data_IF_481895322355
#
_entry.id   IF_481895322355
#
_cell.length_a   1.000
_cell.length_b   1.000
_cell.length_c   1.000
_cell.angle_alpha   90.00
_cell.angle_beta   90.00
_cell.angle_gamma   90.00
#
_symmetry.space_group_name_H-M   'P 1'
#
loop_
_entity.id
_entity.type
_entity.pdbx_description
1 polymer ?
#
# COMPACT_ATOMS: atom_id res chain seq x y z
N UNK A 1 -33.53 87.51 16.39
CA UNK A 1 -34.45 87.80 16.55
C UNK A 1 -35.67 87.18 14.97
N UNK A 2 -37.06 85.82 15.57
CA UNK A 2 -37.27 85.35 14.81
C UNK A 2 -37.76 85.27 13.55
N UNK A 3 -37.52 84.01 12.79
CA UNK A 3 -38.47 83.32 11.99
C UNK A 3 -39.47 84.43 10.86
N UNK A 4 -39.02 83.49 9.81
CA UNK A 4 -40.44 83.08 9.04
C UNK A 4 -39.54 82.32 7.36
N UNK A 5 -40.65 81.04 7.31
CA UNK A 5 -39.87 80.67 6.18
C UNK A 5 -40.86 81.05 4.94
N UNK A 6 -40.54 80.84 3.60
CA UNK A 6 -41.56 80.80 2.45
C UNK A 6 -40.57 79.61 1.53
N UNK A 7 -41.72 78.72 0.59
CA UNK A 7 -40.91 77.54 -0.41
C UNK A 7 -41.38 77.88 -1.47
N UNK A 8 -40.78 76.85 -2.41
CA UNK A 8 -41.32 76.27 -3.89
C UNK A 8 -40.44 77.34 -4.91
N UNK A 9 -39.75 76.80 -5.74
CA UNK A 9 -39.88 75.12 -6.89
C UNK A 9 -38.56 75.24 -7.49
N UNK A 10 -38.84 73.83 -7.69
CA UNK A 10 -37.37 73.20 -8.36
C UNK A 10 -36.78 73.44 -9.69
N UNK A 11 -35.60 72.86 -9.87
CA UNK A 11 -34.93 72.42 -10.93
C UNK A 11 -34.20 71.67 -11.09
N UNK A 12 -34.61 70.33 -11.76
CA UNK A 12 -34.42 68.86 -12.15
C UNK A 12 -32.14 69.07 -11.95
N UNK A 13 -32.06 68.44 -11.17
CA UNK A 13 -30.51 67.61 -11.21
C UNK A 13 -30.10 66.90 -11.82
N UNK A 14 -29.01 66.70 -12.53
CA UNK A 14 -28.72 65.07 -13.56
C UNK A 14 -28.22 64.53 -12.41
N UNK A 15 -28.83 63.04 -12.88
CA UNK A 15 -28.43 61.70 -12.56
C UNK A 15 -26.61 61.84 -12.42
N UNK A 16 -25.72 61.86 -11.25
CA UNK A 16 -24.69 61.40 -10.89
C UNK A 16 -24.76 59.96 -10.41
N UNK A 17 -24.40 58.70 -11.46
CA UNK A 17 -24.44 57.60 -10.97
C UNK A 17 -22.85 56.99 -9.82
N UNK A 18 -22.98 57.12 -8.62
CA UNK A 18 -22.23 56.82 -7.94
C UNK A 18 -22.21 55.11 -8.38
N UNK A 19 -20.62 54.88 -8.63
CA UNK A 19 -19.87 53.85 -9.05
C UNK A 19 -19.52 52.68 -7.51
N UNK A 20 -20.65 52.37 -6.81
CA UNK A 20 -20.22 51.84 -5.77
C UNK A 20 -19.13 50.89 -5.71
N UNK A 21 -17.96 50.92 -5.84
CA UNK A 21 -17.11 49.66 -5.32
C UNK A 21 -18.07 49.03 -4.54
N UNK A 22 -18.36 47.69 -5.20
CA UNK A 22 -18.64 46.56 -4.26
C UNK A 22 -16.85 45.89 -4.21
N UNK A 23 -16.57 45.71 -3.38
CA UNK A 23 -15.36 44.63 -2.68
C UNK A 23 -16.11 43.57 -2.53
N UNK A 24 -16.25 42.70 -3.53
CA UNK A 24 -16.77 41.63 -3.45
C UNK A 24 -15.13 41.00 -2.51
N UNK A 25 -15.50 40.81 -1.32
CA UNK A 25 -14.22 39.81 -0.50
C UNK A 25 -14.64 38.47 -0.93
N UNK A 26 -14.25 37.59 -1.91
CA UNK A 26 -14.29 36.54 -2.56
C UNK A 26 -14.43 35.60 -0.82
N UNK A 27 -15.22 34.81 -0.55
CA UNK A 27 -15.67 34.21 0.73
C UNK A 27 -14.71 32.71 0.84
N UNK A 28 -14.00 32.80 -0.15
CA UNK A 28 -12.87 31.84 -0.44
C UNK A 28 -12.20 31.61 0.68
N UNK A 29 -12.00 32.22 1.79
CA UNK A 29 -10.89 32.03 3.08
C UNK A 29 -12.06 31.28 4.60
N UNK A 30 -13.62 30.84 3.80
CA UNK A 30 -13.99 30.00 5.28
C UNK A 30 -14.26 28.67 4.42
N UNK A 31 -14.26 28.28 3.10
CA UNK A 31 -13.93 27.13 2.49
C UNK A 31 -12.64 26.61 2.21
N UNK A 32 -12.20 25.38 2.73
CA UNK A 32 -9.99 25.67 2.85
C UNK A 32 -9.81 24.84 1.22
N UNK A 33 -8.84 26.03 0.83
CA UNK A 33 -8.15 25.98 -0.54
C UNK A 33 -8.11 24.34 -0.91
N UNK A 34 -8.51 24.29 -2.32
CA UNK A 34 -8.39 23.13 -3.01
C UNK A 34 -6.99 22.72 -2.75
N UNK A 35 -6.61 21.04 -2.38
CA UNK A 35 -5.57 20.65 -2.32
C UNK A 35 -4.85 20.99 -3.54
N UNK A 36 -3.50 21.51 -3.08
CA UNK A 36 -2.77 21.93 -4.57
C UNK A 36 -1.86 21.01 -4.96
N UNK A 37 -1.54 19.72 -4.66
CA UNK A 37 -1.71 18.50 -5.27
C UNK A 37 -2.20 17.45 -5.27
N UNK A 38 -2.92 16.65 -6.33
CA UNK A 38 -3.47 15.18 -6.01
C UNK A 38 -2.81 14.46 -5.19
N UNK A 39 -1.07 14.47 -5.45
CA UNK A 39 -0.43 13.72 -5.01
C UNK A 39 0.91 14.58 -4.45
N UNK A 40 1.37 15.07 -3.39
CA UNK A 40 2.56 15.84 -2.95
C UNK A 40 3.71 14.86 -2.72
N UNK A 41 4.00 13.23 -2.71
CA UNK A 41 5.28 12.64 -2.39
C UNK A 41 5.96 13.16 -3.60
N UNK A 42 7.17 12.99 -4.08
CA UNK A 42 8.12 12.36 -4.52
C UNK A 42 8.18 13.69 -6.23
N UNK A 43 7.89 14.73 -5.55
CA UNK A 43 8.08 15.38 -6.53
C UNK A 43 9.58 16.09 -7.09
N UNK A 44 10.61 15.65 -6.67
CA UNK A 44 12.07 15.74 -7.12
C UNK A 44 12.73 14.39 -7.62
N UNK A 45 12.10 12.81 -6.53
CA UNK A 45 12.42 11.94 -6.88
C UNK A 45 11.49 10.86 -6.76
N UNK A 46 11.92 9.74 -7.04
CA UNK A 46 11.31 8.97 -6.71
C UNK A 46 11.56 7.36 -6.04
N UNK A 47 12.01 6.94 -4.70
CA UNK A 47 12.87 6.39 -4.08
C UNK A 47 11.98 4.75 -4.42
N UNK A 48 12.85 3.65 -5.70
CA UNK A 48 11.98 2.02 -5.73
C UNK A 48 13.67 1.49 -6.24
N UNK A 49 13.37 0.84 -6.64
CA UNK A 49 14.08 -0.86 -7.24
C UNK A 49 14.68 -1.22 -8.53
N UNK A 50 15.63 -1.49 -8.05
CA UNK A 50 15.68 -2.57 -9.57
C UNK A 50 15.24 -3.96 -9.30
N UNK A 51 14.81 -4.85 -10.12
CA UNK A 51 14.63 -6.25 -9.88
C UNK A 51 15.47 -6.86 -9.17
N UNK A 52 16.63 -6.94 -8.48
CA UNK A 52 17.33 -7.35 -7.45
C UNK A 52 17.30 -6.67 -6.29
N UNK A 53 16.38 -5.76 -5.92
CA UNK A 53 15.90 -4.99 -4.47
C UNK A 53 17.44 -3.63 -4.52
N UNK A 54 17.91 -3.36 -5.65
CA UNK A 54 18.96 -1.78 -5.32
C UNK A 54 18.22 -0.96 -5.62
N UNK A 55 18.15 -0.19 -4.68
CA UNK A 55 17.62 1.53 -4.60
C UNK A 55 17.70 1.91 -6.03
N UNK A 56 16.95 2.81 -6.74
CA UNK A 56 16.99 4.15 -7.35
C UNK A 56 16.20 5.04 -7.31
N UNK A 57 16.63 6.17 -7.71
CA UNK A 57 15.57 7.07 -7.14
C UNK A 57 15.18 8.12 -8.32
N UNK A 58 15.48 7.54 -9.50
CA UNK A 58 15.33 8.18 -10.91
C UNK A 58 14.64 7.05 -12.04
N UNK A 59 13.77 7.17 -12.72
CA UNK A 59 13.60 6.37 -13.48
C UNK A 59 14.06 6.28 -14.34
N UNK A 60 14.42 4.74 -14.83
CA UNK A 60 15.46 3.95 -16.05
C UNK A 60 14.55 2.86 -16.37
N UNK A 61 14.32 3.34 -17.76
CA UNK A 61 13.52 1.91 -18.13
C UNK A 61 14.06 0.50 -18.71
N UNK A 62 15.53 0.69 -18.19
CA UNK A 62 16.18 -0.56 -18.35
C UNK A 62 16.20 -1.15 -17.44
N UNK A 63 16.27 -0.48 -15.85
CA UNK A 63 16.38 -0.65 -14.45
C UNK A 63 15.45 -0.80 -13.52
N UNK A 64 14.25 -0.14 -13.85
CA UNK A 64 13.80 0.51 -12.60
C UNK A 64 12.23 -0.40 -12.75
N UNK A 65 12.11 -0.69 -11.71
CA UNK A 65 11.26 -1.84 -11.30
C UNK A 65 10.01 -1.99 -10.24
N UNK A 66 9.32 -1.95 -10.50
CA UNK A 66 7.81 -1.56 -9.58
C UNK A 66 7.00 -2.78 -9.08
N UNK A 67 7.97 -3.94 -8.27
CA UNK A 67 6.84 -5.08 -7.83
C UNK A 67 5.42 -4.54 -7.43
N UNK A 68 4.95 -6.06 -8.19
CA UNK A 68 3.65 -6.59 -7.96
C UNK A 68 3.66 -7.64 -7.36
N UNK A 69 3.57 -7.91 -6.34
CA UNK A 69 3.62 -8.61 -4.97
C UNK A 69 2.57 -9.92 -5.19
N UNK A 70 2.01 -11.12 -4.80
CA UNK A 70 1.18 -11.53 -4.33
C UNK A 70 2.01 -12.20 -2.75
N UNK A 71 1.50 -12.35 -1.76
CA UNK A 71 1.67 -12.71 -0.51
C UNK A 71 1.21 -14.11 0.00
N UNK A 72 2.01 -15.06 1.14
CA UNK A 72 1.71 -16.52 0.66
C UNK A 72 1.57 -17.38 -0.06
N UNK A 73 2.23 -17.21 -0.87
CA UNK A 73 2.49 -18.01 -1.88
C UNK A 73 2.85 -19.09 -1.71
N UNK A 74 1.69 -20.64 -1.97
CA UNK A 74 2.32 -21.90 -1.91
C UNK A 74 3.36 -21.94 -2.57
N UNK A 75 3.53 -23.60 -2.58
CA UNK A 75 4.37 -24.16 -3.14
C UNK A 75 4.40 -24.40 -4.87
N UNK A 76 4.99 -24.27 -5.82
CA UNK A 76 4.61 -23.79 -6.92
C UNK A 76 4.91 -25.55 -7.37
N UNK A 77 3.99 -26.17 -7.62
CA UNK A 77 3.59 -27.35 -7.55
C UNK A 77 1.57 -28.08 -7.65
N UNK A 78 1.17 -28.56 -8.38
CA UNK A 78 0.27 -29.38 -8.15
C UNK A 78 -0.34 -30.29 -6.72
N UNK A 79 -0.78 -29.72 -5.70
CA UNK A 79 -1.39 -30.42 -4.36
C UNK A 79 -2.32 -30.77 -4.20
N UNK A 80 -2.80 -32.22 -4.30
CA UNK A 80 -3.50 -32.67 -4.22
C UNK A 80 -4.46 -32.74 -4.97
N UNK A 81 -4.51 -32.35 -6.65
CA UNK A 81 -5.35 -31.76 -7.62
C UNK A 81 -5.50 -30.51 -7.67
N UNK A 82 -5.42 -29.67 -6.46
CA UNK A 82 -5.05 -28.34 -7.03
C UNK A 82 -3.63 -27.73 -7.41
N UNK A 83 -4.17 -27.08 -9.08
CA UNK A 83 -2.72 -26.03 -9.29
C UNK A 83 -2.36 -25.14 -8.68
N UNK A 84 -0.68 -24.68 -8.08
CA UNK A 84 -0.62 -23.69 -7.45
C UNK A 84 0.50 -23.41 -8.24
N UNK A 85 0.99 -24.07 -9.15
CA UNK A 85 1.83 -23.62 -10.18
C UNK A 85 1.69 -22.17 -10.14
N UNK A 86 2.92 -21.25 -10.18
CA UNK A 86 3.43 -20.13 -10.26
C UNK A 86 3.24 -19.26 -11.78
N UNK A 87 2.70 -20.11 -12.41
CA UNK A 87 1.83 -19.54 -14.18
C UNK A 87 1.04 -19.07 -14.00
N UNK A 88 0.14 -19.12 -12.71
CA UNK A 88 -1.17 -18.44 -12.62
C UNK A 88 -0.76 -16.96 -12.14
N UNK A 89 0.68 -17.03 -11.43
CA UNK A 89 0.76 -15.49 -10.97
C UNK A 89 1.11 -14.63 -12.12
N UNK A 90 2.61 -15.00 -13.09
CA UNK A 90 2.63 -14.92 -14.61
C UNK A 90 1.43 -14.10 -15.12
N UNK A 91 0.29 -14.89 -15.32
CA UNK A 91 -0.97 -15.07 -16.01
C UNK A 91 -1.77 -13.68 -15.72
N UNK A 92 -1.80 -13.61 -14.60
CA UNK A 92 -2.44 -12.29 -13.36
C UNK A 92 -1.36 -10.74 -13.34
N UNK A 93 -0.30 -10.98 -14.69
CA UNK A 93 0.41 -10.05 -14.57
C UNK A 93 1.43 -9.64 -13.05
N UNK A 94 1.80 -10.70 -11.79
CA UNK A 94 2.45 -10.52 -11.20
C UNK A 94 3.87 -10.35 -11.44
N UNK A 95 4.93 -9.76 -10.96
CA UNK A 95 5.77 -10.35 -11.10
C UNK A 95 7.25 -10.24 -9.77
N UNK A 96 6.31 -10.45 -8.77
CA UNK A 96 7.09 -11.04 -7.28
C UNK A 96 6.46 -11.78 -6.41
N UNK A 97 6.94 -12.42 -6.09
CA UNK A 97 6.43 -13.65 -5.18
C UNK A 97 6.68 -13.69 -3.68
N UNK A 98 6.03 -13.27 -2.57
CA UNK A 98 6.54 -13.92 -1.22
C UNK A 98 5.95 -15.17 -0.42
N UNK A 99 6.84 -16.09 -0.74
CA UNK A 99 6.77 -17.70 -0.65
C UNK A 99 6.68 -17.52 1.11
N UNK A 100 5.35 -18.79 1.43
CA UNK A 100 4.95 -18.84 2.80
C UNK A 100 6.38 -19.26 3.69
N UNK A 101 6.64 -18.25 4.74
CA UNK A 101 7.72 -19.23 5.64
C UNK A 101 7.93 -20.22 5.97
N UNK A 102 6.83 -20.76 6.64
CA UNK A 102 6.63 -22.14 6.71
C UNK A 102 6.72 -22.92 6.04
N UNK A 103 6.58 -23.39 4.62
CA UNK A 103 6.73 -24.16 3.45
C UNK A 103 7.33 -24.54 3.39
N UNK A 104 7.36 -25.80 2.88
CA UNK A 104 8.74 -26.84 3.27
C UNK A 104 10.00 -26.50 2.62
N UNK A 105 9.98 -25.51 1.36
CA UNK A 105 11.02 -25.24 0.56
C UNK A 105 12.55 -24.75 1.53
N UNK A 106 13.25 -24.84 0.97
CA UNK A 106 14.85 -24.15 1.10
C UNK A 106 14.55 -22.50 0.27
N UNK A 107 15.39 -21.52 0.76
CA UNK A 107 15.09 -20.10 -0.17
C UNK A 107 16.00 -20.89 -1.77
N UNK A 108 16.65 -21.61 -1.69
CA UNK A 108 17.31 -21.84 -3.24
C UNK A 108 16.43 -22.33 -4.27
N UNK A 109 15.62 -23.09 -3.84
CA UNK A 109 14.33 -23.93 -4.71
C UNK A 109 13.25 -22.49 -4.65
N UNK A 110 13.23 -22.19 -3.56
CA UNK A 110 12.29 -20.96 -3.99
C UNK A 110 12.87 -20.10 -5.32
N UNK A 111 13.79 -19.94 -5.23
CA UNK A 111 14.57 -19.03 -6.48
C UNK A 111 14.96 -19.75 -7.54
N UNK A 112 14.84 -21.04 -7.33
CA UNK A 112 14.96 -22.04 -8.97
C UNK A 112 13.81 -21.87 -9.44
N UNK A 113 12.64 -21.61 -8.55
CA UNK A 113 11.18 -21.93 -9.31
C UNK A 113 11.06 -20.23 -9.64
N UNK A 114 11.32 -19.37 -9.02
CA UNK A 114 11.22 -18.31 -9.82
C UNK A 114 11.80 -17.96 -11.22
N UNK A 115 13.03 -18.06 -11.33
CA UNK A 115 13.68 -18.23 -12.48
C UNK A 115 12.72 -19.04 -13.69
N UNK A 116 12.26 -19.69 -13.21
CA UNK A 116 11.61 -20.62 -14.41
C UNK A 116 10.41 -19.69 -14.90
N UNK A 117 9.88 -18.84 -13.96
CA UNK A 117 8.40 -18.06 -14.43
C UNK A 117 9.05 -16.54 -14.60
N UNK A 118 10.66 -16.39 -14.34
CA UNK A 118 10.57 -14.84 -14.55
C UNK A 118 10.72 -14.14 -13.30
N UNK A 119 10.07 -14.57 -12.29
CA UNK A 119 9.25 -13.85 -10.79
C UNK A 119 10.95 -13.49 -9.93
N UNK A 120 10.20 -11.73 -9.25
CA UNK A 120 11.44 -11.76 -8.22
C UNK A 120 10.86 -12.47 -6.95
N UNK A 121 11.41 -12.95 -5.78
CA UNK A 121 11.55 -13.34 -4.54
C UNK A 121 11.78 -12.14 -3.35
N UNK A 122 10.63 -12.04 -2.42
CA UNK A 122 11.04 -11.63 -1.26
C UNK A 122 11.04 -12.44 -0.37
N UNK A 123 12.14 -12.97 0.04
CA UNK A 123 12.08 -14.46 1.15
C UNK A 123 11.39 -13.95 3.01
N UNK A 124 10.73 -14.27 2.95
CA UNK A 124 9.90 -14.26 4.31
C UNK A 124 10.83 -15.55 5.24
N UNK A 125 11.94 -15.26 5.38
CA UNK A 125 12.88 -16.01 6.11
C UNK A 125 14.31 -14.74 6.42
N UNK A 126 15.36 -15.53 7.29
CA UNK A 126 16.37 -15.49 7.71
C UNK A 126 17.47 -15.78 7.54
N UNK A 127 17.92 -16.01 6.11
CA UNK A 127 19.01 -16.47 5.85
C UNK A 127 20.55 -15.92 6.25
N UNK A 128 21.49 -16.96 6.84
CA UNK A 128 22.42 -16.54 7.14
C UNK A 128 24.11 -17.23 6.90
N UNK A 129 25.00 -16.54 7.16
CA UNK A 129 26.41 -17.77 6.98
C UNK A 129 26.33 -18.50 5.48
N UNK A 130 26.47 -19.27 5.22
CA UNK A 130 26.41 -20.44 4.08
C UNK A 130 25.14 -20.61 3.12
N UNK A 131 24.12 -19.68 4.71
CA UNK A 131 22.67 -20.25 3.38
C UNK A 131 22.09 -18.85 2.61
N UNK A 132 22.76 -18.03 3.14
CA UNK A 132 23.09 -16.47 2.74
C UNK A 132 24.19 -16.43 1.57
N UNK A 133 25.23 -17.20 1.65
CA UNK A 133 26.12 -17.02 0.26
C UNK A 133 25.83 -17.57 -0.85
N UNK A 134 24.95 -18.98 -0.42
CA UNK A 134 24.22 -19.88 -1.66
C UNK A 134 23.56 -19.10 -2.42
N UNK A 135 22.93 -17.99 -1.62
CA UNK A 135 21.51 -17.30 -2.82
C UNK A 135 21.84 -15.82 -3.23
N UNK A 136 22.94 -15.41 -2.78
CA UNK A 136 23.51 -13.49 -2.48
C UNK A 136 23.29 -13.53 -3.90
N UNK A 137 23.62 -14.15 -5.22
CA UNK A 137 23.80 -13.67 -6.68
C UNK A 137 23.03 -14.33 -7.37
N UNK A 138 21.84 -14.75 -6.78
CA UNK A 138 20.36 -15.27 -7.86
C UNK A 138 19.64 -14.27 -7.85
N UNK A 139 19.81 -13.86 -9.67
CA UNK A 139 19.34 -12.70 -10.36
C UNK A 139 17.48 -12.70 -9.76
N UNK A 140 17.37 -13.42 -9.31
CA UNK A 140 15.69 -13.75 -8.72
C UNK A 140 15.51 -13.33 -7.00
N UNK A 141 16.41 -13.22 -6.64
CA UNK A 141 16.25 -12.54 -5.28
C UNK A 141 16.39 -11.33 -5.17
N UNK A 142 15.21 -10.38 -4.52
CA UNK A 142 14.72 -9.26 -4.78
C UNK A 142 14.56 -8.41 -2.88
N UNK A 143 14.61 -9.43 -1.83
CA UNK A 143 14.40 -9.02 -0.93
C UNK A 143 14.41 -9.40 0.31
N UNK A 144 14.52 -9.26 1.55
CA UNK A 144 14.44 -10.02 3.12
C UNK A 144 13.67 -9.84 4.06
N UNK A 145 12.49 -9.88 4.28
CA UNK A 145 11.30 -9.51 5.13
C UNK A 145 12.08 -10.39 6.72
N UNK A 146 12.41 -10.09 7.36
CA UNK A 146 13.01 -9.83 8.51
C UNK A 146 12.12 -10.65 9.46
N UNK A 147 10.91 -9.52 9.63
CA UNK A 147 9.99 -10.37 10.40
C UNK A 147 8.58 -9.96 9.84
N UNK A 148 7.61 -10.70 9.68
CA UNK A 148 6.23 -10.23 9.47
C UNK A 148 5.40 -9.64 10.84
N UNK A 149 4.70 -8.66 10.99
CA UNK A 149 3.96 -7.75 11.86
C UNK A 149 4.92 -7.94 12.98
N UNK A 150 6.26 -7.05 13.49
CA UNK A 150 6.64 -7.05 14.40
C UNK A 150 6.16 -6.43 15.33
N UNK A 151 4.95 -5.67 15.59
CA UNK A 151 4.18 -5.17 16.20
C UNK A 151 2.95 -5.91 16.94
N UNK A 152 2.67 -6.83 16.35
CA UNK A 152 1.70 -8.23 16.47
C UNK A 152 2.75 -9.23 17.17
N UNK A 153 3.84 -9.49 16.43
CA UNK A 153 4.63 -10.50 17.13
C UNK A 153 5.08 -10.62 18.56
N UNK A 154 5.71 -8.90 18.92
CA UNK A 154 6.22 -9.00 20.05
C UNK A 154 5.99 -8.07 20.92
N UNK A 155 4.57 -7.46 20.44
CA UNK A 155 4.15 -6.32 21.54
C UNK A 155 4.47 -4.68 21.09
N UNK A 156 3.44 -4.14 21.42
CA UNK A 156 4.42 -2.62 21.60
C UNK A 156 5.20 -1.94 22.11
N UNK A 157 5.54 -2.28 23.63
CA UNK A 157 5.94 -1.85 24.77
C UNK A 157 8.05 -1.65 24.20
N UNK A 158 8.32 -0.15 24.50
CA UNK A 158 9.68 -0.80 24.37
C UNK A 158 10.65 -1.58 24.91
N UNK A 159 10.15 -2.10 26.00
CA UNK A 159 11.27 -3.22 26.55
C UNK A 159 11.03 -4.76 25.37
N UNK A 160 10.48 -4.78 25.14
CA UNK A 160 9.92 -5.63 24.19
C UNK A 160 10.43 -5.27 22.68
N UNK A 161 10.39 -4.39 22.37
CA UNK A 161 10.55 -3.97 21.02
C UNK A 161 12.17 -3.49 20.68
N UNK A 162 12.70 -3.11 21.60
CA UNK A 162 13.97 -2.30 21.54
C UNK A 162 14.92 -3.68 21.39
N UNK A 163 14.65 -4.82 21.98
CA UNK A 163 16.03 -6.10 21.69
C UNK A 163 15.78 -6.40 20.24
N UNK A 164 14.47 -6.48 19.66
CA UNK A 164 14.28 -7.12 18.78
C UNK A 164 14.56 -6.05 17.10
N UNK A 165 14.40 -4.47 17.67
CA UNK A 165 15.18 -3.71 16.68
C UNK A 165 16.75 -3.93 16.93
N UNK A 166 17.22 -3.96 17.72
CA UNK A 166 19.51 -4.29 17.71
C UNK A 166 19.07 -5.65 17.15
N UNK A 167 18.31 -6.72 17.13
CA UNK A 167 18.67 -8.04 16.66
C UNK A 167 18.47 -7.84 15.34
N UNK A 168 17.53 -7.11 14.57
CA UNK A 168 17.20 -6.96 13.52
C UNK A 168 18.86 -6.17 12.33
N UNK A 169 18.80 -5.03 13.34
CA UNK A 169 19.74 -4.01 12.68
C UNK A 169 21.07 -4.74 12.18
N UNK A 170 21.51 -6.18 13.40
CA UNK A 170 22.75 -6.52 13.49
C UNK A 170 22.63 -7.65 12.23
N UNK A 171 21.39 -8.28 12.08
CA UNK A 171 21.00 -9.19 10.81
C UNK A 171 21.23 -8.05 9.91
N UNK A 172 20.98 -7.30 9.31
CA UNK A 172 21.08 -6.56 8.87
C UNK A 172 22.04 -5.96 7.72
N UNK A 173 22.83 -5.54 9.18
CA UNK A 173 24.79 -5.39 8.78
C UNK A 173 25.02 -6.45 8.32
N UNK A 174 24.72 -8.00 8.65
CA UNK A 174 25.76 -9.01 8.48
C UNK A 174 24.86 -9.27 6.59
N UNK A 175 23.74 -8.77 6.29
CA UNK A 175 23.43 -8.89 4.70
C UNK A 175 24.16 -8.19 4.01
N UNK A 176 24.09 -7.13 4.70
CA UNK A 176 25.24 -5.88 3.87
C UNK A 176 26.59 -5.94 3.89
N UNK A 177 27.12 -6.91 4.76
CA UNK A 177 28.46 -7.34 4.24
C UNK A 177 28.48 -8.68 3.15
N UNK A 178 27.96 -8.86 2.62
CA UNK A 178 27.88 -9.91 2.26
C UNK A 178 26.74 -9.87 0.81
N UNK A 179 25.86 -8.94 0.19
CA UNK A 179 24.97 -8.23 -0.35
C UNK A 179 24.44 -7.22 -0.36
N UNK A 180 25.45 -5.77 -0.22
CA UNK A 180 25.10 -4.43 0.06
C UNK A 180 24.24 -4.08 -0.64
N UNK A 181 23.72 -4.44 -2.03
CA UNK A 181 22.01 -4.00 -2.58
C UNK A 181 20.96 -4.60 -2.18
N UNK A 182 21.36 -6.09 -1.16
CA UNK A 182 20.18 -6.78 -0.87
C UNK A 182 19.22 -5.70 0.54
N UNK A 183 18.09 -5.27 -0.43
CA UNK A 183 16.76 -4.66 0.70
C UNK A 183 16.55 -6.10 2.00
N UNK A 184 16.88 -5.68 3.23
CA UNK A 184 16.56 -6.14 4.63
C UNK A 184 15.20 -5.04 5.59
N UNK A 185 14.34 -6.03 5.11
CA UNK A 185 13.03 -4.98 6.22
C UNK A 185 12.21 -5.81 6.91
N UNK A 186 10.99 -5.08 6.96
CA UNK A 186 10.10 -5.51 7.86
C UNK A 186 8.76 -5.05 7.66
N UNK A 187 7.33 -6.02 7.29
CA UNK A 187 6.33 -5.88 7.15
C UNK A 187 5.65 -5.34 8.26
N UNK A 188 4.75 -4.18 8.51
CA UNK A 188 4.58 -3.59 9.98
C UNK A 188 2.89 -3.93 9.68
N UNK A 189 2.24 -4.38 10.56
CA UNK A 189 0.73 -3.96 10.64
C UNK A 189 0.66 -2.18 10.84
N UNK A 190 -0.69 -2.07 10.24
CA UNK A 190 -0.85 -0.04 10.13
C UNK A 190 -1.49 0.02 11.54
N UNK A 191 -0.20 -0.06 12.33
CA UNK A 191 -0.38 0.26 13.91
C UNK A 191 -0.25 1.83 14.33
N UNK A 192 -0.16 2.90 13.06
CA UNK A 192 0.09 3.85 13.50
C UNK A 192 0.11 4.99 14.35
N UNK A 193 -0.82 4.97 15.27
CA UNK A 193 -1.88 5.67 16.10
C UNK A 193 -1.44 5.31 17.50
N UNK A 194 -1.85 5.61 18.73
CA UNK A 194 -1.75 5.56 19.84
C UNK A 194 -0.47 5.02 20.30
N UNK A 195 -0.30 3.73 21.36
CA UNK A 195 1.17 3.15 21.71
C UNK A 195 1.65 2.47 20.37
N UNK A 196 0.95 2.41 19.48
CA UNK A 196 2.03 2.00 18.63
C UNK A 196 2.35 2.42 17.32
N UNK A 197 2.09 3.72 17.26
CA UNK A 197 3.05 4.82 16.70
C UNK A 197 4.60 4.93 16.60
N UNK A 198 4.96 4.67 17.48
CA UNK A 198 6.96 4.85 18.15
C UNK A 198 6.94 3.75 17.64
N UNK A 199 6.82 2.54 17.81
CA UNK A 199 7.61 1.53 17.58
C UNK A 199 7.35 1.69 15.81
N UNK A 200 6.07 1.62 14.98
CA UNK A 200 5.56 1.62 13.89
C UNK A 200 6.97 2.44 12.96
N UNK A 201 6.87 3.69 13.82
CA UNK A 201 7.96 4.95 12.91
C UNK A 201 9.68 3.99 13.32
N UNK A 202 9.62 3.49 14.25
CA UNK A 202 10.89 3.38 14.37
C UNK A 202 11.45 1.90 12.93
N UNK A 203 10.53 1.37 12.97
CA UNK A 203 11.12 0.16 12.24
C UNK A 203 10.69 0.71 10.53
N UNK A 204 9.75 1.92 10.30
CA UNK A 204 9.79 2.21 9.11
C UNK A 204 11.35 2.91 8.63
N UNK A 205 11.97 3.82 9.93
CA UNK A 205 13.55 4.39 9.60
C UNK A 205 14.14 3.06 9.61
N UNK A 206 14.43 1.76 10.26
CA UNK A 206 15.60 1.41 10.27
C UNK A 206 15.33 0.59 8.91
N UNK A 207 14.37 0.17 8.32
CA UNK A 207 14.51 -0.93 7.23
C UNK A 207 14.84 -0.60 5.99
N UNK A 208 15.90 -1.13 4.94
CA UNK A 208 16.06 -0.15 3.81
C UNK A 208 15.02 0.13 2.98
N UNK A 209 13.94 -0.25 2.99
CA UNK A 209 12.63 0.14 2.84
C UNK A 209 11.54 0.02 3.67
N UNK A 210 10.59 1.00 3.33
CA UNK A 210 9.11 0.65 4.41
C UNK A 210 8.42 -0.15 3.71
N UNK A 211 7.56 -0.73 4.70
CA UNK A 211 6.53 -1.80 4.20
C UNK A 211 5.27 -2.08 5.30
N UNK A 212 4.48 -2.18 5.26
CA UNK A 212 3.37 -2.19 5.74
C UNK A 212 1.67 -2.97 5.08
N UNK A 213 1.40 -3.41 6.06
CA UNK A 213 0.20 -4.12 6.03
C UNK A 213 -1.21 -3.07 6.45
N UNK A 214 -2.25 -2.78 5.48
CA UNK A 214 -3.11 -1.94 5.42
C UNK A 214 -4.49 -2.61 5.09
N UNK A 215 -4.99 -3.17 6.10
CA UNK A 215 -6.11 -4.14 5.86
C UNK A 215 -7.40 -3.50 6.41
N UNK A 216 -8.17 -2.55 5.20
CA UNK A 216 -9.47 -1.49 5.85
C UNK A 216 -10.97 -1.71 5.76
N UNK A 217 -10.69 -3.07 5.03
CA UNK A 217 -12.08 -4.02 5.17
C UNK A 217 -12.77 -4.50 6.16
N UNK A 218 -13.75 -3.89 7.17
CA UNK A 218 -14.10 -4.58 8.28
C UNK A 218 -15.73 -4.47 8.52
N UNK A 219 -16.61 -5.47 8.96
CA UNK A 219 -17.69 -5.26 9.10
C UNK A 219 -18.35 -3.95 9.36
N UNK A 220 -17.95 -3.54 10.31
CA UNK A 220 -18.15 -1.92 10.66
C UNK A 220 -17.91 -0.80 9.80
N UNK A 221 -16.85 -1.20 8.91
CA UNK A 221 -16.50 -0.15 8.10
C UNK A 221 -15.72 -0.68 6.62
N UNK A 222 -15.93 0.56 5.52
CA UNK A 222 -15.94 0.18 4.29
C UNK A 222 -15.19 1.26 3.54
N UNK A 223 -14.60 2.32 4.58
CA UNK A 223 -14.01 3.33 4.30
C UNK A 223 -12.12 2.84 3.78
N UNK A 224 -11.79 3.65 3.08
CA UNK A 224 -10.49 3.45 2.83
C UNK A 224 -9.53 4.17 3.62
N UNK A 225 -10.26 5.44 4.36
CA UNK A 225 -9.45 6.69 5.19
C UNK A 225 -9.39 5.70 6.71
N UNK A 226 -10.31 5.13 6.48
CA UNK A 226 -10.09 4.27 8.63
C UNK A 226 -9.78 3.09 8.10
N UNK A 227 -8.58 2.91 9.50
CA UNK A 227 -8.00 1.48 9.38
C UNK A 227 -8.56 0.80 10.22
N UNK A 228 -7.65 0.08 10.44
CA UNK A 228 -8.05 -1.13 11.71
C UNK A 228 -8.79 -1.30 12.72
N UNK A 229 -10.07 -1.19 13.24
CA UNK A 229 -10.98 -0.99 14.25
C UNK A 229 -11.66 0.26 13.43
N UNK A 230 -11.74 0.77 12.10
CA UNK A 230 -12.76 1.36 11.81
C UNK A 230 -13.22 2.71 12.25
N UNK A 231 -12.89 2.96 13.48
CA UNK A 231 -12.77 4.43 14.34
C UNK A 231 -11.65 5.14 14.04
N UNK A 232 -10.41 5.27 13.72
CA UNK A 232 -9.40 5.75 13.98
C UNK A 232 -8.99 6.54 12.71
N UNK A 233 -8.24 7.34 12.13
CA UNK A 233 -7.60 7.83 11.32
C UNK A 233 -6.14 6.85 11.01
N UNK A 234 -6.67 5.49 10.69
CA UNK A 234 -4.86 4.70 10.45
C UNK A 234 -5.01 4.17 8.88
N UNK A 235 -5.85 4.88 8.04
CA UNK A 235 -6.19 4.30 6.54
C UNK A 235 -5.23 4.04 5.80
N UNK A 236 -5.17 3.92 4.16
CA UNK A 236 -4.32 3.71 3.31
C UNK A 236 -3.49 4.60 3.52
N UNK A 237 -4.09 5.72 2.84
CA UNK A 237 -3.79 7.31 2.76
C UNK A 237 -3.13 7.60 3.37
N UNK A 238 -3.49 7.65 5.07
CA UNK A 238 -2.94 8.32 6.37
C UNK A 238 -1.00 7.34 6.61
N UNK A 239 -1.38 6.48 6.24
CA UNK A 239 -0.06 5.06 6.46
C UNK A 239 0.91 5.03 5.57
N UNK A 240 0.46 5.42 4.38
CA UNK A 240 1.47 5.56 2.95
C UNK A 240 1.83 6.82 3.67
N UNK A 241 1.04 7.74 3.44
CA UNK A 241 1.82 9.13 3.57
C UNK A 241 2.65 9.31 5.07
N UNK A 242 2.72 8.78 5.80
CA UNK A 242 3.24 8.93 6.94
C UNK A 242 4.87 7.81 6.71
N UNK A 243 4.31 6.82 5.87
CA UNK A 243 5.65 6.07 5.33
C UNK A 243 6.39 6.97 4.56
N UNK A 244 5.72 7.75 3.60
CA UNK A 244 6.33 8.30 3.09
C UNK A 244 7.30 9.53 3.99
N UNK A 245 6.89 10.49 4.30
CA UNK A 245 6.82 11.48 5.49
C UNK A 245 8.10 10.83 6.43
N UNK A 246 8.08 9.78 7.24
CA UNK A 246 9.17 9.35 8.05
C UNK A 246 10.46 8.59 8.02
N UNK A 247 10.17 8.28 5.93
CA UNK A 247 11.31 7.73 5.53
C UNK A 247 12.24 9.32 4.44
N UNK A 248 11.75 10.40 4.95
CA UNK A 248 12.14 11.27 4.21
C UNK A 248 11.94 11.55 2.33
N UNK A 249 11.18 10.61 2.20
CA UNK A 249 10.86 10.86 0.60
C UNK A 249 12.33 9.99 -0.17
N UNK A 250 13.40 9.38 0.70
CA UNK A 250 14.40 9.00 0.43
C UNK A 250 14.51 6.95 0.25
N UNK A 251 13.26 6.17 0.61
CA UNK A 251 13.12 4.72 0.85
C UNK A 251 11.91 4.56 -0.17
N UNK A 252 12.24 3.19 -0.79
CA UNK A 252 10.38 2.72 -1.47
C UNK A 252 9.51 2.25 0.06
N UNK A 253 8.56 2.97 -0.92
CA UNK A 253 7.40 2.61 0.10
C UNK A 253 6.32 1.27 -0.51
N UNK A 254 6.17 0.04 0.52
CA UNK A 254 5.49 -0.73 -0.64
C UNK A 254 4.84 -1.19 0.13
N UNK A 255 2.86 -1.13 -0.01
CA UNK A 255 1.73 -1.45 0.58
C UNK A 255 1.27 -2.55 0.42
N UNK A 256 1.17 -3.24 1.67
CA UNK A 256 0.55 -5.28 1.17
C UNK A 256 -0.78 -4.65 1.60
N UNK A 257 -1.83 -4.84 0.76
CA UNK A 257 -3.37 -4.90 0.06
C UNK A 257 -3.82 -5.85 0.85
N UNK A 258 -5.35 -5.81 1.71
CA UNK A 258 -5.96 -7.25 1.86
C UNK A 258 -7.02 -7.79 0.94
N UNK A 259 -7.11 -8.44 0.44
CA UNK A 259 -7.66 -9.35 -0.49
C UNK A 259 -8.47 -10.80 -0.34
N UNK A 260 -8.93 -10.25 1.24
CA UNK A 260 -8.77 -11.77 2.06
C UNK A 260 -10.07 -11.50 3.33
N UNK A 261 -10.45 -12.36 3.45
CA UNK A 261 -11.55 -12.50 4.99
C UNK A 261 -11.12 -13.02 5.76
N UNK A 262 -11.48 -12.96 7.27
CA UNK A 262 -11.57 -13.97 8.33
C UNK A 262 -12.71 -14.64 8.24
N UNK A 263 -12.87 -16.08 8.94
CA UNK A 263 -13.68 -16.92 9.24
C UNK A 263 -13.87 -16.81 11.05
N UNK A 264 -14.20 -15.37 11.20
CA UNK A 264 -14.25 -15.14 12.44
C UNK A 264 -15.71 -14.38 12.73
N UNK A 265 -16.45 -14.51 13.84
CA UNK A 265 -17.24 -13.41 14.10
C UNK A 265 -17.46 -12.19 14.33
N UNK A 266 -17.76 -11.08 13.44
CA UNK A 266 -17.67 -9.83 13.88
C UNK A 266 -17.56 -8.81 14.94
N UNK A 267 -17.49 -9.16 15.96
CA UNK A 267 -16.89 -8.75 16.90
C UNK A 267 -15.51 -9.50 17.61
N UNK A 268 -15.09 -10.33 16.58
CA UNK A 268 -13.94 -11.01 17.01
C UNK A 268 -12.25 -9.95 16.37
N UNK A 269 -11.09 -9.87 17.14
CA UNK A 269 -10.67 -9.04 16.97
C UNK A 269 -9.94 -8.45 16.03
N UNK A 270 -9.87 -9.27 14.79
CA UNK A 270 -9.38 -9.30 13.60
C UNK A 270 -10.56 -9.85 12.11
N UNK A 271 -11.81 -8.90 12.23
CA UNK A 271 -13.36 -9.68 11.96
C UNK A 271 -12.65 -9.50 10.36
N UNK A 272 -11.69 -9.86 8.97
CA UNK A 272 -11.78 -8.60 8.45
C UNK A 272 -12.41 -9.69 7.26
N UNK A 273 -12.94 -8.50 6.02
CA UNK A 273 -13.54 -9.15 5.00
C UNK A 273 -13.29 -8.94 4.05
N UNK A 274 -13.72 -9.51 2.51
CA UNK A 274 -13.29 -9.61 1.64
C UNK A 274 -13.71 -7.74 0.95
N UNK A 275 -12.39 -7.50 0.13
CA UNK A 275 -13.28 -6.36 -0.50
C UNK A 275 -14.01 -6.43 -1.86
N UNK A 276 -15.14 -5.84 -2.18
CA UNK A 276 -15.38 -5.59 -3.45
C UNK A 276 -14.05 -5.51 -4.76
N UNK A 277 -14.05 -6.20 -6.03
CA UNK A 277 -13.42 -5.49 -6.74
C UNK A 277 -13.04 -4.22 -6.72
N UNK A 278 -14.08 -3.17 -7.08
CA UNK A 278 -13.90 -1.77 -7.12
C UNK A 278 -13.12 -1.26 -5.42
N UNK A 279 -13.49 -1.54 -4.47
CA UNK A 279 -12.64 -1.37 -3.38
C UNK A 279 -11.15 -1.93 -3.44
N UNK A 280 -10.80 -3.27 -4.14
CA UNK A 280 -9.65 -3.85 -4.01
C UNK A 280 -8.74 -2.75 -4.92
N UNK A 281 -8.98 -2.52 -6.03
CA UNK A 281 -8.97 -0.91 -7.00
C UNK A 281 -8.45 0.36 -6.17
N UNK A 282 -9.87 0.76 -5.48
CA UNK A 282 -9.10 1.64 -4.77
C UNK A 282 -8.45 1.77 -3.95
N UNK A 283 -8.25 0.72 -2.94
CA UNK A 283 -7.05 0.51 -2.11
C UNK A 283 -5.28 0.72 -2.82
N UNK A 284 -5.20 0.01 -3.92
CA UNK A 284 -4.60 0.03 -4.40
C UNK A 284 -3.99 1.40 -5.11
N UNK A 285 -4.97 2.31 -5.97
CA UNK A 285 -4.54 3.23 -6.48
C UNK A 285 -4.34 4.34 -5.30
N UNK A 286 -5.18 4.19 -4.10
CA UNK A 286 -4.75 5.14 -2.55
C UNK A 286 -3.91 4.74 -2.29
N UNK A 287 -2.92 3.98 -2.43
CA UNK A 287 -1.73 3.55 -2.10
C UNK A 287 -0.24 4.44 -2.81
N UNK A 288 -1.16 4.29 -4.53
CA UNK A 288 -0.15 4.93 -5.58
C UNK A 288 -0.20 6.64 -4.79
N UNK A 289 -0.95 7.15 -4.59
CA UNK A 289 -1.53 8.31 -5.02
C UNK A 289 -0.83 9.06 -4.00
N UNK A 290 -0.82 7.99 -2.27
CA UNK A 290 0.20 8.39 -1.61
C UNK A 290 1.58 8.24 -1.53
N UNK A 291 2.31 7.53 -2.68
CA UNK A 291 3.41 7.64 -2.44
C UNK A 291 3.72 6.09 -2.22
N UNK A 292 3.26 4.96 -2.44
CA UNK A 292 3.60 3.92 -2.66
C UNK A 292 4.16 3.63 -4.11
N UNK A 293 5.28 3.02 -3.66
CA UNK A 293 6.49 2.18 -5.20
C UNK A 293 6.48 0.57 -5.41
N UNK A 294 5.14 -0.02 -4.27
CA UNK A 294 5.39 -1.07 -4.61
C UNK A 294 3.60 -1.43 -4.04
N UNK A 295 2.95 -2.59 -4.86
CA UNK A 295 1.97 -3.19 -4.05
C UNK A 295 2.34 -4.53 -3.67
N UNK A 296 1.68 -5.07 -3.03
CA UNK A 296 1.30 -6.40 -2.57
C UNK A 296 0.26 -7.05 -2.46
N UNK A 297 -0.45 -8.24 -2.79
CA UNK A 297 -1.59 -8.10 -2.14
C UNK A 297 -1.44 -9.61 -1.28
N UNK A 298 -2.38 -9.72 -0.43
CA UNK A 298 -2.86 -10.25 0.90
C UNK A 298 -3.97 -11.14 0.92
N UNK A 299 -4.28 -12.33 0.43
CA UNK A 299 -3.61 -13.43 0.00
C UNK A 299 -4.22 -14.12 -0.86
N UNK A 300 -2.93 -15.40 -1.15
CA UNK A 300 -3.00 -16.39 -1.89
C UNK A 300 -4.28 -17.80 -1.54
N UNK A 301 -5.73 -17.84 -1.67
CA UNK A 301 -6.29 -18.72 -1.46
C UNK A 301 -6.25 -20.17 -1.59
N UNK A 302 -5.24 -21.22 -0.93
CA UNK A 302 -4.50 -21.98 -0.83
C UNK A 302 -4.67 -23.19 0.01
N UNK A 303 -3.67 -23.71 0.11
CA UNK A 303 -3.65 -24.84 1.37
C UNK A 303 -2.71 -24.27 2.49
N UNK A 304 -2.30 -22.78 2.34
CA UNK A 304 -1.53 -21.99 3.00
C UNK A 304 -2.46 -21.54 3.70
N UNK A 305 -3.18 -20.64 3.27
CA UNK A 305 -3.90 -19.08 3.52
C UNK A 305 -5.20 -19.69 2.61
N UNK A 306 -6.57 -19.65 3.63
CA UNK A 306 -7.72 -19.76 3.24
C UNK A 306 -8.56 -18.50 3.45
N UNK A 307 -9.61 -18.47 2.11
CA UNK A 307 -10.18 -17.34 2.39
C UNK A 307 -9.79 -15.97 1.64
N UNK A 308 -8.44 -16.38 1.01
CA UNK A 308 -7.91 -15.10 0.00
C UNK A 308 -8.65 -15.35 -1.73
N UNK A 309 -8.02 -14.37 -2.20
CA UNK A 309 -8.12 -14.35 -4.03
C UNK A 309 -7.69 -15.76 -4.72
N UNK A 310 -8.45 -16.48 -5.32
CA UNK A 310 -8.26 -17.59 -6.73
C UNK A 310 -8.41 -17.46 -7.77
N UNK A 311 -7.03 -18.11 -8.35
CA UNK A 311 -7.65 -18.36 -10.38
C UNK A 311 -8.67 -19.28 -10.18
N UNK A 312 -9.59 -19.74 -9.74
CA UNK A 312 -10.62 -20.40 -9.77
C UNK A 312 -11.27 -20.69 -9.19
N UNK A 313 -12.84 -20.48 -9.49
CA UNK A 313 -13.50 -21.03 -8.31
C UNK A 313 -13.68 -22.17 -7.31
N UNK A 314 -13.40 -22.14 -6.15
CA UNK A 314 -13.19 -23.29 -5.42
C UNK A 314 -13.70 -23.33 -3.76
N UNK A 315 -14.48 -24.31 -3.78
CA UNK A 315 -15.35 -24.53 -2.66
C UNK A 315 -14.06 -24.76 -1.29
N UNK A 316 -13.42 -26.05 -2.03
CA UNK A 316 -12.91 -27.05 -1.37
C UNK A 316 -11.25 -27.12 -1.36
N UNK A 317 -10.48 -26.76 -0.20
CA UNK A 317 -9.16 -27.11 -0.79
C UNK A 317 -8.62 -28.02 0.50
N UNK A 318 -7.72 -29.16 0.47
CA UNK A 318 -7.75 -30.13 1.44
C UNK A 318 -6.74 -29.36 2.23
N UNK A 319 -7.52 -30.16 3.77
CA UNK A 319 -6.88 -29.85 5.24
C UNK A 319 -7.67 -28.03 5.47
N UNK A 320 -8.49 -27.72 4.67
CA UNK A 320 -8.66 -26.38 4.90
C UNK A 320 -10.59 -26.32 4.85
N UNK A 321 -11.04 -25.20 6.05
CA UNK A 321 -12.06 -25.32 5.93
C UNK A 321 -13.03 -25.13 4.66
N UNK A 322 -13.92 -25.25 4.41
CA UNK A 322 -14.97 -24.90 3.32
C UNK A 322 -15.38 -23.72 2.94
N UNK A 323 -15.03 -23.20 1.90
CA UNK A 323 -16.02 -21.90 1.63
C UNK A 323 -17.56 -22.39 1.31
N UNK A 324 -18.19 -21.30 1.22
CA UNK A 324 -19.74 -21.23 1.06
C UNK A 324 -18.76 -20.75 -0.83
N UNK A 325 -20.28 -20.88 -1.69
CA UNK A 325 -20.07 -20.52 -3.30
C UNK A 325 -20.15 -19.44 -3.57
N UNK A 326 -20.75 -18.23 -2.33
CA UNK A 326 -20.68 -17.05 -2.63
C UNK A 326 -18.55 -16.63 -2.10
N UNK A 327 -18.32 -16.85 -1.41
CA UNK A 327 -16.74 -16.91 -1.07
C UNK A 327 -15.64 -17.22 -1.81
N UNK A 328 -16.49 -18.18 -2.80
CA UNK A 328 -15.69 -18.88 -4.25
C UNK A 328 -15.49 -18.00 -4.81
N UNK A 329 -16.74 -17.78 -5.13
CA UNK A 329 -16.74 -16.37 -6.21
C UNK A 329 -16.50 -15.26 -5.96
N UNK A 330 -16.49 -14.65 -5.15
CA UNK A 330 -15.79 -13.36 -4.66
C UNK A 330 -14.41 -13.39 -4.76
N UNK A 331 -13.67 -14.64 -4.41
CA UNK A 331 -11.97 -14.91 -4.32
C UNK A 331 -11.74 -15.25 -5.61
N UNK A 332 -12.31 -15.55 -6.59
CA UNK A 332 -12.22 -15.44 -8.15
C UNK A 332 -12.53 -13.87 -8.90
N UNK A 333 -13.49 -12.88 -8.81
CA UNK A 333 -13.85 -11.67 -9.09
C UNK A 333 -12.64 -10.99 -8.40
N UNK A 334 -12.25 -11.10 -7.10
CA UNK A 334 -10.61 -10.52 -6.33
C UNK A 334 -9.67 -10.54 -7.52
N UNK A 335 -9.35 -12.20 -7.63
CA UNK A 335 -8.27 -12.39 -8.82
C UNK A 335 -8.17 -11.60 -10.04
N UNK A 336 -9.37 -11.47 -10.58
CA UNK A 336 -9.33 -10.78 -11.93
C UNK A 336 -9.69 -9.44 -11.68
N UNK A 337 -9.64 -8.69 -10.56
CA UNK A 337 -9.92 -7.31 -10.63
C UNK A 337 -8.34 -6.68 -10.18
N UNK A 338 -7.46 -8.16 -9.45
CA UNK A 338 -5.86 -7.78 -9.26
C UNK A 338 -5.15 -7.95 -10.42
N UNK A 339 -5.49 -8.80 -11.25
CA UNK A 339 -4.60 -9.06 -12.71
C UNK A 339 -5.22 -7.65 -13.63
N UNK A 340 -6.25 -7.23 -13.68
CA UNK A 340 -6.64 -6.29 -14.62
C UNK A 340 -5.86 -4.91 -13.96
N UNK A 341 -5.98 -4.66 -12.75
CA UNK A 341 -5.05 -3.29 -11.70
C UNK A 341 -3.43 -3.62 -12.08
N UNK A 342 -3.02 -4.77 -11.89
CA UNK A 342 -1.61 -5.08 -12.35
C UNK A 342 -1.48 -5.27 -13.74
N UNK A 343 -1.94 -5.38 -14.63
CA UNK A 343 -1.99 -4.77 -16.00
C UNK A 343 -1.75 -2.76 -16.20
N UNK A 344 -2.75 -2.46 -15.36
CA UNK A 344 -2.50 -1.30 -15.76
C UNK A 344 -1.52 -0.64 -14.66
N UNK A 345 -1.26 -0.92 -13.77
CA UNK A 345 0.40 -0.94 -12.89
C UNK A 345 1.60 -0.74 -13.61
N UNK A 346 1.72 -2.39 -14.21
CA UNK A 346 2.81 -2.41 -15.53
C UNK A 346 2.67 -0.96 -16.62
N UNK A 347 1.18 -0.95 -17.49
CA UNK A 347 1.34 0.39 -17.87
C UNK A 347 1.94 1.87 -17.45
N UNK A 348 1.31 2.15 -16.20
CA UNK A 348 1.69 3.31 -15.82
C UNK A 348 2.86 3.29 -14.62
N UNK A 349 4.22 2.16 -14.61
CA UNK A 349 5.32 2.23 -14.28
C UNK A 349 6.27 3.33 -14.40
N UNK A 350 6.70 3.58 -15.92
CA UNK A 350 7.07 4.60 -16.34
C UNK A 350 6.72 6.11 -15.51
N UNK A 351 4.97 6.75 -15.29
CA UNK A 351 4.66 7.94 -14.58
C UNK A 351 4.78 7.23 -13.22
N UNK A 352 4.68 6.47 -12.51
CA UNK A 352 4.60 6.15 -10.98
C UNK A 352 5.86 6.86 -10.79
N UNK A 353 7.17 5.62 -11.60
CA UNK A 353 8.36 5.89 -10.87
C UNK A 353 8.89 7.22 -11.58
N UNK A 354 8.17 8.13 -11.83
CA UNK A 354 8.83 9.68 -12.24
C UNK A 354 8.63 10.47 -11.10
N UNK A 355 8.97 11.63 -11.22
CA UNK A 355 8.95 12.58 -10.29
C UNK A 355 7.38 13.31 -10.47
N UNK A 356 6.71 13.40 -9.53
CA UNK A 356 5.30 13.59 -9.77
C UNK A 356 4.68 15.17 -10.22
N UNK A 357 4.11 15.75 -10.84
CA UNK A 357 4.22 17.17 -11.26
C UNK A 357 3.86 18.10 -9.97
N UNK A 358 4.65 19.20 -9.93
CA UNK A 358 4.07 19.99 -8.83
C UNK A 358 2.86 20.88 -9.03
N UNK A 359 2.73 21.85 -8.40
CA UNK A 359 1.69 23.05 -8.29
C UNK A 359 1.95 23.52 -9.50
N UNK A 360 3.00 23.70 -10.29
CA UNK A 360 2.71 24.44 -11.64
C UNK A 360 2.02 23.58 -13.17
N UNK A 361 1.53 22.56 -12.58
CA UNK A 361 0.50 22.47 -13.43
C UNK A 361 -0.80 22.12 -13.61
N UNK A 362 -1.15 23.35 -12.94
CA UNK A 362 -2.25 24.02 -12.78
C UNK A 362 -3.78 23.27 -13.07
N UNK A 363 -4.13 22.37 -12.30
CA UNK A 363 -5.24 21.26 -12.27
C UNK A 363 -6.55 21.75 -10.72
N UNK A 364 -7.62 21.08 -11.24
CA UNK A 364 -8.64 21.27 -10.77
C UNK A 364 -9.19 19.84 -10.29
N UNK A 365 -9.83 19.26 -9.05
CA UNK A 365 -10.61 18.59 -8.62
C UNK A 365 -12.07 19.17 -8.50
N UNK A 366 -13.10 18.05 -8.67
CA UNK A 366 -14.75 18.47 -8.28
C UNK A 366 -15.19 17.05 -7.73
N UNK A 367 -15.53 16.89 -6.65
CA UNK A 367 -16.31 15.86 -6.52
C UNK A 367 -17.64 16.16 -7.01
N UNK A 368 -18.65 15.04 -7.65
CA UNK A 368 -20.26 15.23 -7.66
C UNK A 368 -20.59 13.79 -7.10
N UNK A 369 -21.61 13.84 -6.20
CA UNK A 369 -22.34 12.69 -5.22
C UNK A 369 -22.59 12.68 -4.16
N UNK A 370 -22.83 11.69 -3.65
CA UNK A 370 -23.11 11.39 -1.65
C UNK A 370 -21.98 10.24 -1.31
N UNK A 371 -21.26 11.00 -0.25
CA UNK A 371 -20.33 10.19 -0.12
C UNK A 371 -20.86 8.76 0.71
N UNK A 372 -20.55 7.68 0.21
CA UNK A 372 -20.74 6.07 0.39
C UNK A 372 -21.14 6.24 2.41
N UNK A 373 -20.40 6.95 2.63
CA UNK A 373 -20.30 6.55 4.28
C UNK A 373 -20.65 7.83 4.76
N UNK A 374 -21.16 7.65 6.21
CA UNK A 374 -22.14 8.80 7.07
C UNK A 374 -20.98 9.24 7.63
#
# INVERSE_FOLDING_TARGET
MLLKEQLMIAKPLPLKFFISHFVIVSTFALLGAPPTAIQTPHRQEVPHTTKNGKLLTKYDPESSFFPIGQWGVPESRVYKGIDYRWHHLVAAGYNTVWPWAMGGYSSTEQLAQAAEHELQVVIMRRPKGEALLRIKDSPNLFGIVWQDEPLINFGVEPEKQKPQQAEFLAYKQEVAEVAPDLPVFVNTASWMVGNGRDPWIAWHKMGDLSCHDNYVIWPETRSLNLGSYGTEKNGIADATSLAVEVTEGKKPVWLVVGAFESDTPPNSKFPFRYPTPMQLRGMVYTGIIHGATGITYYAWDSNITRFGMAPDIRTEIPGRPRATTTQAITAKALWDMAAAVNRELQELTPAILSPTVGDEAGYHVSFEGTAITP
#
